data_IF_306721424671
#
_entry.id   IF_306721424671
#
_cell.length_a   1.000
_cell.length_b   1.000
_cell.length_c   1.000
_cell.angle_alpha   90.00
_cell.angle_beta   90.00
_cell.angle_gamma   90.00
#
_symmetry.space_group_name_H-M   'P 1'
#
loop_
_entity.id
_entity.type
_entity.pdbx_description
1 polymer ?
#
# COMPACT_ATOMS: atom_id res chain seq x y z
N UNK A 1 12.32 9.14 -31.84
CA UNK A 1 11.78 9.73 -30.46
C UNK A 1 10.56 8.45 -30.42
N UNK A 2 10.81 8.23 -29.00
CA UNK A 2 9.73 7.78 -28.24
C UNK A 2 8.81 8.35 -28.04
N UNK A 3 7.58 7.19 -28.68
CA UNK A 3 6.44 8.12 -28.46
C UNK A 3 5.74 7.76 -26.88
N UNK A 4 5.12 8.92 -26.28
CA UNK A 4 4.62 8.62 -25.57
C UNK A 4 2.59 7.78 -25.27
N UNK A 5 3.34 7.35 -24.57
CA UNK A 5 1.80 6.48 -24.55
C UNK A 5 0.92 7.50 -23.21
N UNK A 6 -0.12 8.44 -23.59
CA UNK A 6 -0.37 9.18 -22.39
C UNK A 6 -1.30 8.48 -21.56
N UNK A 7 -1.76 6.96 -21.56
CA UNK A 7 -2.27 6.26 -20.68
C UNK A 7 -1.55 5.90 -19.29
N UNK A 8 -0.08 6.09 -19.57
CA UNK A 8 1.00 5.94 -19.07
C UNK A 8 1.14 6.89 -17.73
N UNK A 9 0.52 7.96 -18.27
CA UNK A 9 0.66 9.50 -17.29
C UNK A 9 -0.59 10.08 -17.07
N UNK A 10 -1.25 9.94 -17.56
CA UNK A 10 -2.74 9.91 -17.07
C UNK A 10 -3.60 9.61 -15.96
N UNK A 11 -3.56 10.32 -15.00
CA UNK A 11 -3.85 9.81 -13.25
C UNK A 11 -2.91 10.54 -12.32
N UNK A 12 -3.68 10.10 -11.00
CA UNK A 12 -2.75 10.59 -9.90
C UNK A 12 -2.07 9.68 -9.39
N UNK A 13 -0.47 10.41 -9.22
CA UNK A 13 0.81 9.47 -8.61
C UNK A 13 0.72 10.10 -7.09
N UNK A 14 1.52 9.34 -6.47
CA UNK A 14 1.61 9.52 -4.97
C UNK A 14 2.62 8.72 -4.28
N UNK A 15 3.60 9.13 -3.12
CA UNK A 15 4.26 8.68 -2.31
C UNK A 15 3.32 8.37 -1.02
N UNK A 16 3.57 7.01 -0.61
CA UNK A 16 3.26 6.57 0.56
C UNK A 16 3.78 5.92 1.25
N UNK A 17 3.96 6.23 2.92
CA UNK A 17 4.84 5.87 3.50
C UNK A 17 3.66 5.37 4.86
N UNK A 18 4.09 4.20 5.18
CA UNK A 18 3.03 3.85 6.37
C UNK A 18 3.64 2.44 6.79
N UNK A 19 3.02 1.65 7.65
CA UNK A 19 3.51 0.51 8.08
C UNK A 19 2.55 -1.11 7.45
N UNK A 20 2.89 -1.54 7.39
CA UNK A 20 2.50 -3.15 6.89
C UNK A 20 1.76 -3.82 7.22
N UNK A 21 -0.07 -3.58 7.57
CA UNK A 21 -0.86 -4.56 8.78
C UNK A 21 -0.63 -5.63 8.52
N UNK A 22 0.14 -6.56 7.21
CA UNK A 22 0.43 -7.79 7.42
C UNK A 22 1.53 -8.09 6.00
N UNK A 23 1.94 -9.53 6.01
CA UNK A 23 2.59 -9.63 4.49
C UNK A 23 1.95 -9.66 3.67
N UNK A 24 2.96 -9.72 2.17
CA UNK A 24 1.60 -9.24 1.33
C UNK A 24 0.82 -10.69 0.67
N UNK A 25 -0.27 -10.77 0.63
CA UNK A 25 -0.88 -11.56 -0.23
C UNK A 25 -1.65 -11.96 -1.30
N UNK A 26 -2.20 -13.07 -2.21
CA UNK A 26 -2.96 -13.05 -3.29
C UNK A 26 -4.25 -12.61 -2.68
N UNK A 27 -4.92 -11.86 -3.94
CA UNK A 27 -6.32 -11.55 -3.98
C UNK A 27 -7.35 -12.76 -3.08
N UNK A 28 -8.02 -12.15 -2.76
CA UNK A 28 -8.95 -13.14 -2.20
C UNK A 28 -10.07 -13.53 -3.23
N UNK A 29 -10.40 -12.79 -4.18
CA UNK A 29 -10.84 -12.98 -5.32
C UNK A 29 -10.35 -13.42 -6.33
N UNK A 30 -10.72 -13.88 -7.43
CA UNK A 30 -10.62 -14.10 -8.75
C UNK A 30 -10.42 -13.28 -8.99
N UNK A 31 -9.70 -12.31 -9.56
CA UNK A 31 -9.73 -11.29 -10.79
C UNK A 31 -8.97 -11.39 -12.04
N UNK A 32 -9.28 -11.66 -13.23
CA UNK A 32 -8.49 -12.11 -14.25
C UNK A 32 -7.81 -10.99 -14.46
N UNK A 33 -6.49 -11.98 -14.65
CA UNK A 33 -5.06 -10.29 -15.00
C UNK A 33 -4.76 -10.42 -13.88
N UNK A 34 -5.29 -10.70 -12.71
CA UNK A 34 -4.13 -10.37 -11.35
C UNK A 34 -3.62 -11.56 -11.33
N UNK A 35 -3.02 -12.60 -11.66
CA UNK A 35 -2.37 -13.54 -11.65
C UNK A 35 -1.01 -13.19 -11.52
N UNK A 36 -0.01 -13.79 -10.60
CA UNK A 36 0.88 -13.40 -9.95
C UNK A 36 1.14 -12.14 -9.52
N UNK A 37 0.32 -11.57 -9.14
CA UNK A 37 0.14 -10.41 -8.50
C UNK A 37 -0.18 -10.35 -7.07
N UNK A 38 0.20 -9.44 -5.84
CA UNK A 38 0.13 -9.82 -4.26
C UNK A 38 -0.46 -8.20 -4.27
N UNK A 39 -1.02 -8.50 -3.01
CA UNK A 39 -1.58 -6.72 -2.21
C UNK A 39 -0.99 -6.82 -1.21
N UNK A 40 -0.38 -5.74 -1.20
CA UNK A 40 -0.15 -5.34 0.62
C UNK A 40 -1.09 -4.41 0.96
N UNK A 41 -1.73 -4.36 1.99
CA UNK A 41 -2.26 -3.17 2.88
C UNK A 41 -2.03 -2.64 3.75
N UNK A 42 -1.69 -1.29 3.97
CA UNK A 42 -0.97 -0.28 4.49
C UNK A 42 -2.07 0.56 4.65
N UNK A 43 -2.69 0.76 6.56
CA UNK A 43 -3.65 1.91 6.92
C UNK A 43 -2.84 3.03 7.26
N UNK A 44 -3.72 3.94 6.71
CA UNK A 44 -2.81 5.44 7.41
C UNK A 44 -3.67 6.34 8.02
N UNK A 45 -3.52 6.52 9.24
CA UNK A 45 -4.25 7.21 10.72
C UNK A 45 -3.71 8.68 9.84
N UNK A 46 -4.87 9.41 9.73
CA UNK A 46 -5.21 10.97 9.46
C UNK A 46 -5.62 11.92 10.40
N UNK A 47 -5.23 12.77 10.56
CA UNK A 47 -5.43 13.12 11.91
C UNK A 47 -4.46 14.69 12.05
N UNK A 48 -4.43 15.48 13.61
CA UNK A 48 -3.95 16.77 13.72
C UNK A 48 -3.45 17.02 15.07
N UNK A 49 -2.60 17.74 15.83
CA UNK A 49 -2.31 18.23 16.57
C UNK A 49 -3.01 19.00 16.77
N UNK A 50 -3.44 19.27 18.02
CA UNK A 50 -4.72 20.25 18.71
C UNK A 50 -3.79 20.85 19.90
N UNK A 51 -4.51 21.94 20.10
CA UNK A 51 -3.68 23.06 20.78
C UNK A 51 -2.56 23.07 21.91
N UNK A 52 -3.39 21.66 22.76
CA UNK A 52 -2.92 21.28 23.62
C UNK A 52 -1.41 20.17 23.44
N UNK A 53 -0.97 20.14 22.15
CA UNK A 53 0.03 19.18 21.74
C UNK A 53 -0.53 17.68 21.76
N UNK A 54 -1.74 17.59 22.17
CA UNK A 54 -2.47 15.59 21.62
C UNK A 54 -2.73 15.47 20.08
N UNK A 55 -2.50 14.70 19.47
CA UNK A 55 -2.93 14.06 18.17
C UNK A 55 -4.54 13.92 18.32
N UNK A 56 -5.22 14.24 17.59
CA UNK A 56 -6.80 13.73 17.54
C UNK A 56 -6.73 13.30 15.90
N UNK A 57 -7.23 11.95 16.28
CA UNK A 57 -7.34 11.15 14.82
C UNK A 57 -8.54 11.32 14.46
N UNK A 58 -8.83 11.69 12.77
CA UNK A 58 -9.80 11.71 12.24
C UNK A 58 -10.61 10.94 11.36
N UNK A 59 -9.90 9.89 11.02
CA UNK A 59 -9.78 8.55 10.52
C UNK A 59 -8.63 8.08 10.08
N UNK A 60 -8.98 6.82 9.42
CA UNK A 60 -8.00 6.05 8.92
C UNK A 60 -8.29 5.62 7.21
N UNK A 61 -7.15 6.27 6.26
CA UNK A 61 -7.35 5.43 5.03
C UNK A 61 -6.55 4.45 4.86
N UNK A 62 -7.26 3.28 3.53
CA UNK A 62 -6.69 1.54 3.65
C UNK A 62 -6.22 2.09 2.53
N UNK A 63 -4.85 2.24 2.21
CA UNK A 63 -4.24 1.85 1.24
C UNK A 63 -4.14 0.15 0.61
N UNK A 64 -4.10 -0.42 -0.66
CA UNK A 64 -3.47 -1.25 -1.20
C UNK A 64 -2.89 -1.16 -2.37
N UNK A 65 -1.65 -1.73 -2.15
CA UNK A 65 -0.57 -1.70 -2.72
C UNK A 65 -0.42 -2.77 -3.52
N UNK A 66 -0.52 -3.09 -4.81
CA UNK A 66 -0.12 -4.04 -6.14
C UNK A 66 1.28 -4.31 -6.31
N UNK A 67 1.62 -5.32 -6.39
CA UNK A 67 2.83 -5.38 -7.28
C UNK A 67 2.89 -7.06 -7.32
N UNK A 68 3.87 -7.14 -8.66
CA UNK A 68 4.13 -8.44 -8.90
C UNK A 68 4.72 -9.27 -8.03
N UNK A 69 4.61 -10.66 -7.99
CA UNK A 69 4.89 -11.58 -6.46
C UNK A 69 6.34 -11.28 -5.96
N UNK A 70 7.37 -11.51 -7.06
CA UNK A 70 8.24 -11.10 -7.17
C UNK A 70 9.06 -10.58 -6.45
N UNK A 71 8.64 -8.97 -6.73
CA UNK A 71 9.06 -8.05 -6.28
C UNK A 71 9.10 -8.24 -5.17
N UNK A 72 7.55 -8.47 -3.90
CA UNK A 72 7.33 -8.63 -2.90
C UNK A 72 7.76 -9.76 -2.24
N UNK A 73 8.63 -10.85 -2.77
CA UNK A 73 9.07 -12.18 -2.41
C UNK A 73 10.67 -11.66 -1.89
N UNK A 74 10.70 -10.66 -2.64
CA UNK A 74 12.52 -10.12 -3.05
C UNK A 74 12.14 -9.19 -1.60
N UNK A 75 11.39 -8.32 -1.37
CA UNK A 75 11.51 -7.75 -0.29
C UNK A 75 11.11 -8.27 1.42
N UNK A 76 10.51 -9.67 1.33
CA UNK A 76 9.92 -10.17 2.72
C UNK A 76 9.06 -9.40 3.65
N UNK A 77 8.12 -8.40 3.68
CA UNK A 77 7.63 -7.80 4.20
C UNK A 77 6.94 -8.31 4.68
N UNK A 78 6.93 -7.63 6.37
CA UNK A 78 6.28 -8.72 7.74
C UNK A 78 5.50 -7.63 8.14
N UNK A 79 4.81 -7.56 8.77
CA UNK A 79 3.51 -7.22 9.48
C UNK A 79 4.33 -5.68 10.38
N UNK A 80 3.81 -4.77 9.93
CA UNK A 80 4.43 -4.27 11.05
C UNK A 80 5.99 -3.38 10.47
N UNK A 81 6.38 -4.19 9.15
CA UNK A 81 7.17 -2.76 8.72
C UNK A 81 7.12 -2.05 7.78
N UNK A 82 7.99 -0.71 8.01
CA UNK A 82 7.87 0.11 7.31
C UNK A 82 8.21 0.54 6.38
N UNK A 83 7.11 0.55 5.13
CA UNK A 83 7.79 0.60 3.89
C UNK A 83 7.23 2.18 3.45
N UNK A 84 7.95 2.39 2.03
CA UNK A 84 7.49 3.55 1.47
C UNK A 84 7.70 3.11 -0.39
N UNK A 85 6.46 3.52 -0.70
CA UNK A 85 5.93 3.37 -2.02
C UNK A 85 6.31 4.68 -2.66
N UNK A 86 6.99 4.78 -3.88
CA UNK A 86 7.40 6.28 -4.57
C UNK A 86 6.63 6.24 -5.71
N UNK A 87 6.42 7.10 -6.10
CA UNK A 87 5.88 7.31 -7.41
C UNK A 87 4.52 6.43 -7.97
N UNK A 88 4.01 6.07 -7.32
CA UNK A 88 2.60 5.26 -7.62
C UNK A 88 2.01 5.42 -8.26
N UNK A 89 1.07 5.07 -9.24
CA UNK A 89 -0.21 5.41 -9.84
C UNK A 89 -1.45 5.06 -8.69
N UNK A 90 -2.10 5.85 -8.67
CA UNK A 90 -3.50 5.91 -7.61
C UNK A 90 -4.61 5.95 -8.61
N UNK A 91 -5.35 4.40 -7.98
CA UNK A 91 -6.18 4.48 -8.75
C UNK A 91 -7.70 3.74 -7.42
N UNK A 92 -9.08 4.57 -7.74
CA UNK A 92 -9.88 4.03 -6.90
C UNK A 92 -10.73 3.33 -7.83
N UNK A 93 -10.86 2.06 -6.84
CA UNK A 93 -11.65 0.91 -7.25
C UNK A 93 -12.68 0.68 -6.55
N UNK A 94 -14.15 0.19 -6.77
CA UNK A 94 -15.18 -0.31 -6.41
C UNK A 94 -15.23 -2.04 -6.04
N UNK A 95 -15.55 -2.12 -4.93
CA UNK A 95 -15.42 -3.15 -4.85
C UNK A 95 -17.06 -3.59 -3.57
N UNK A 96 -17.57 -4.52 -3.50
CA UNK A 96 -18.62 -5.29 -2.68
C UNK A 96 -18.17 -6.11 -1.76
N UNK A 97 -18.69 -5.38 -0.44
CA UNK A 97 -18.22 -6.32 0.71
C UNK A 97 -19.31 -7.54 0.83
N UNK A 98 -19.05 -8.60 0.79
CA UNK A 98 -19.18 -9.55 1.30
C UNK A 98 -20.57 -9.85 2.38
N UNK A 99 -19.94 -9.60 3.33
CA UNK A 99 -20.73 -9.19 4.71
C UNK A 99 -21.73 -8.41 4.73
N UNK A 100 -21.79 -7.32 4.36
CA UNK A 100 -23.10 -6.41 3.85
C UNK A 100 -23.75 -6.15 2.75
N UNK A 101 -22.98 -6.52 1.61
CA UNK A 101 -23.25 -6.26 0.32
C UNK A 101 -23.52 -4.73 0.11
N UNK A 102 -22.89 -3.89 0.88
CA UNK A 102 -22.56 -2.83 0.56
C UNK A 102 -21.09 -2.82 -0.88
N UNK A 103 -21.85 -1.47 -1.69
CA UNK A 103 -20.52 -1.15 -2.41
C UNK A 103 -19.15 0.23 -1.16
N UNK A 104 -18.09 -0.02 -1.62
CA UNK A 104 -17.16 0.31 -0.69
C UNK A 104 -15.93 1.05 -2.02
N UNK A 105 -15.40 2.55 -1.59
CA UNK A 105 -14.43 2.17 -3.16
C UNK A 105 -12.99 2.38 -2.39
N UNK A 106 -11.90 1.47 -2.26
CA UNK A 106 -10.83 1.27 -2.18
C UNK A 106 -9.69 2.20 -2.83
N UNK A 107 -8.91 2.83 -2.40
CA UNK A 107 -7.05 3.15 -3.41
C UNK A 107 -6.66 1.92 -3.26
N UNK A 108 -6.00 1.81 -4.55
CA UNK A 108 -5.04 0.66 -5.26
C UNK A 108 -3.98 1.78 -5.77
N UNK A 109 -2.69 1.78 -5.68
CA UNK A 109 -1.33 2.19 -5.52
C UNK A 109 -0.63 0.61 -6.49
N UNK A 110 -0.31 1.08 -7.61
CA UNK A 110 0.42 0.17 -8.63
C UNK A 110 1.02 1.28 -9.44
N UNK A 111 2.28 -0.15 -9.82
CA UNK A 111 4.13 0.63 -10.41
C UNK A 111 3.98 1.63 -9.62
N UNK A 112 4.62 1.54 -8.47
CA UNK A 112 5.57 2.13 -7.61
C UNK A 112 6.90 1.58 -6.82
N UNK A 113 7.65 2.76 -6.65
CA UNK A 113 8.78 1.47 -6.55
C UNK A 113 9.00 1.54 -4.37
N UNK A 114 8.94 0.23 -4.25
CA UNK A 114 8.38 -0.36 -2.72
C UNK A 114 9.93 -0.52 -2.08
N UNK A 115 9.84 0.51 -1.09
CA UNK A 115 11.19 0.35 -0.42
C UNK A 115 10.93 -0.05 1.45
N UNK A 116 11.73 -0.67 2.06
CA UNK A 116 11.33 -0.90 3.14
C UNK A 116 12.58 -0.71 3.90
N UNK A 117 11.68 0.57 4.62
CA UNK A 117 12.82 1.39 4.95
C UNK A 117 13.34 0.95 6.86
N UNK A 118 12.18 0.39 7.10
CA UNK A 118 12.71 -0.22 8.98
C UNK A 118 11.76 -1.29 8.81
N UNK A 119 12.20 -2.59 9.45
CA UNK A 119 11.86 -3.83 10.12
C UNK A 119 11.46 -3.76 11.44
N UNK A 120 9.85 -3.92 11.37
CA UNK A 120 10.10 -4.47 12.79
C UNK A 120 10.72 -5.09 13.69
N UNK A 121 10.45 -6.54 12.83
CA UNK A 121 11.27 -7.83 13.66
C UNK A 121 12.60 -7.79 13.43
N UNK A 122 13.19 -9.16 12.97
CA UNK A 122 14.56 -9.53 12.86
C UNK A 122 15.70 -8.43 12.06
N UNK A 123 14.96 -7.68 11.42
CA UNK A 123 15.85 -5.79 11.04
C UNK A 123 16.72 -5.38 12.15
N UNK A 124 15.70 -5.62 13.53
CA UNK A 124 16.61 -4.44 14.19
C UNK A 124 17.78 -5.17 15.06
N UNK A 125 17.52 -6.42 14.98
CA UNK A 125 18.71 -6.76 15.85
C UNK A 125 20.08 -6.80 15.20
N UNK A 126 20.05 -6.61 14.20
CA UNK A 126 21.39 -6.13 13.76
C UNK A 126 21.53 -5.31 14.54
N UNK A 127 21.36 -4.24 14.55
CA UNK A 127 21.68 -3.14 15.29
C UNK A 127 22.10 -3.67 16.68
N UNK A 128 23.00 -3.76 16.68
CA UNK A 128 23.86 -4.00 17.83
C UNK A 128 23.67 -3.49 18.61
N UNK A 129 22.98 -3.22 18.69
CA UNK A 129 23.51 -2.14 19.40
C UNK A 129 22.50 -2.45 20.26
#
# INVERSE_FOLDING_TARGET
MTEINPNNYVGARMTLVGYAAGPPEYPKYDVSGSRGYKHLSIPVNEGYKNKSGDWVNTGTTWYTVEAHEDAFDELGIAKGDLVRVDDAKQETREYTSKVSGEKKLGITLSYGKITVLERKGGGHEESPF
#
